data_IF_377089695277
#
_entry.id   IF_377089695277
#
_cell.length_a   1.000
_cell.length_b   1.000
_cell.length_c   1.000
_cell.angle_alpha   90.00
_cell.angle_beta   90.00
_cell.angle_gamma   90.00
#
_symmetry.space_group_name_H-M   'P 1'
#
loop_
_entity.id
_entity.type
_entity.pdbx_description
1 polymer ?
#
# COMPACT_ATOMS: atom_id res chain seq x y z
N UNK A 1 4.32 -23.75 -39.55
CA UNK A 1 3.11 -23.44 -39.28
C UNK A 1 2.13 -22.72 -40.30
N UNK A 2 0.86 -23.14 -40.18
CA UNK A 2 -0.29 -21.74 -41.04
C UNK A 2 -0.41 -20.99 -40.34
N UNK A 3 0.16 -19.46 -41.30
CA UNK A 3 -0.64 -18.21 -40.82
C UNK A 3 -1.57 -18.17 -39.88
N UNK A 4 -2.56 -19.00 -40.35
CA UNK A 4 -3.39 -18.89 -39.89
C UNK A 4 -3.37 -19.70 -38.27
N UNK A 5 -3.01 -20.79 -38.14
CA UNK A 5 -2.63 -21.57 -37.00
C UNK A 5 -1.99 -20.51 -35.55
N UNK A 6 -0.75 -19.50 -36.68
CA UNK A 6 -0.44 -18.72 -35.46
C UNK A 6 -1.06 -17.51 -35.16
N UNK A 7 -1.84 -16.85 -36.15
CA UNK A 7 -2.72 -15.98 -35.57
C UNK A 7 -3.77 -16.17 -34.82
N UNK A 8 -4.30 -17.48 -34.35
CA UNK A 8 -4.95 -18.33 -33.53
C UNK A 8 -4.15 -18.54 -32.16
N UNK A 9 -3.08 -18.70 -32.39
CA UNK A 9 -2.39 -18.66 -30.94
C UNK A 9 -2.30 -17.61 -30.57
N UNK A 10 -1.85 -16.35 -31.67
CA UNK A 10 -1.65 -15.35 -30.81
C UNK A 10 -2.62 -14.32 -30.00
N UNK A 11 -4.28 -14.68 -30.61
CA UNK A 11 -5.32 -14.59 -29.91
C UNK A 11 -5.59 -15.04 -28.87
N UNK A 12 -5.23 -16.42 -28.21
CA UNK A 12 -5.41 -17.08 -27.25
C UNK A 12 -4.27 -16.58 -25.93
N UNK A 13 -3.29 -16.44 -26.61
CA UNK A 13 -2.17 -15.41 -25.64
C UNK A 13 -2.43 -14.00 -25.31
N UNK A 14 -3.24 -13.14 -26.28
CA UNK A 14 -3.45 -11.82 -25.81
C UNK A 14 -4.95 -12.09 -24.55
N UNK A 15 -5.74 -12.55 -25.53
CA UNK A 15 -6.73 -13.38 -24.06
C UNK A 15 -6.37 -13.39 -22.58
N UNK A 16 -5.27 -14.45 -22.80
CA UNK A 16 -4.63 -14.76 -21.50
C UNK A 16 -4.11 -13.56 -20.71
N UNK A 17 -3.23 -13.25 -21.73
CA UNK A 17 -2.56 -12.01 -21.16
C UNK A 17 -3.77 -10.72 -20.24
N UNK A 18 -5.09 -10.71 -21.09
CA UNK A 18 -5.64 -9.53 -20.72
C UNK A 18 -6.44 -9.42 -19.27
N UNK A 19 -6.58 -11.13 -19.12
CA UNK A 19 -7.17 -11.33 -17.86
C UNK A 19 -6.62 -11.70 -16.88
N UNK A 20 -5.12 -12.00 -16.97
CA UNK A 20 -4.01 -11.98 -16.08
C UNK A 20 -3.60 -10.28 -15.51
N UNK A 21 -3.71 -9.62 -17.18
CA UNK A 21 -3.85 -8.33 -16.40
C UNK A 21 -4.91 -7.79 -15.38
N UNK A 22 -5.74 -8.02 -15.40
CA UNK A 22 -7.33 -7.51 -14.66
C UNK A 22 -6.96 -8.34 -13.86
N UNK A 23 -6.56 -9.49 -13.11
CA UNK A 23 -6.37 -9.90 -11.81
C UNK A 23 -5.01 -9.10 -11.34
N UNK A 24 -3.64 -9.26 -11.69
CA UNK A 24 -3.48 -8.07 -11.29
C UNK A 24 -3.65 -6.84 -10.31
N UNK A 25 -4.00 -6.37 -11.46
CA UNK A 25 -5.11 -5.14 -11.38
C UNK A 25 -6.10 -5.46 -9.74
N UNK A 26 -6.52 -5.98 -10.20
CA UNK A 26 -7.71 -6.36 -8.89
C UNK A 26 -6.51 -7.06 -7.25
N UNK A 27 -6.02 -7.34 -7.69
CA UNK A 27 -5.17 -7.72 -6.48
C UNK A 27 -3.97 -6.97 -6.16
N UNK A 28 -3.52 -5.85 -7.04
CA UNK A 28 -2.68 -4.58 -6.39
C UNK A 28 -3.37 -3.79 -5.65
N UNK A 29 -5.03 -3.29 -5.75
CA UNK A 29 -5.81 -2.34 -5.29
C UNK A 29 -6.50 -3.14 -4.28
N UNK A 30 -6.54 -4.68 -3.77
CA UNK A 30 -6.79 -5.14 -2.76
C UNK A 30 -5.06 -4.87 -1.73
N UNK A 31 -4.07 -5.40 -2.21
CA UNK A 31 -2.71 -5.33 -1.38
C UNK A 31 -2.70 -3.81 -0.82
N UNK A 32 -3.08 -2.66 -2.24
CA UNK A 32 -3.14 -1.13 -0.98
C UNK A 32 -4.19 -1.03 -0.46
N UNK A 33 -5.31 -0.98 -0.54
CA UNK A 33 -6.09 -1.24 1.05
C UNK A 33 -5.63 -1.87 2.03
N UNK A 34 -5.29 -2.98 2.22
CA UNK A 34 -4.55 -3.96 3.24
C UNK A 34 -3.34 -3.33 3.87
N UNK A 35 -2.07 -2.94 3.16
CA UNK A 35 -1.16 -1.87 3.61
C UNK A 35 -1.82 -0.89 4.62
N UNK A 36 -2.51 0.15 4.20
CA UNK A 36 -3.65 1.21 4.40
C UNK A 36 -4.28 0.97 5.89
N UNK A 37 -4.90 -0.06 5.69
CA UNK A 37 -5.59 -0.49 7.21
C UNK A 37 -4.61 -1.17 7.89
N UNK A 38 -3.55 -1.56 7.87
CA UNK A 38 -2.84 -2.14 8.70
C UNK A 38 -1.75 -0.88 9.39
N UNK A 39 -1.20 -0.19 7.99
CA UNK A 39 -0.72 1.06 9.05
C UNK A 39 -1.83 1.95 10.36
N UNK A 40 -2.66 1.29 10.04
CA UNK A 40 -3.97 2.10 10.82
C UNK A 40 -3.85 1.50 12.30
N UNK A 41 -3.80 -0.20 11.99
CA UNK A 41 -3.72 -0.83 12.69
C UNK A 41 -2.67 -1.05 13.82
N UNK A 42 -1.75 -0.79 13.44
CA UNK A 42 -0.22 -1.09 13.72
C UNK A 42 -0.05 0.53 14.21
N UNK A 43 0.40 1.52 13.49
CA UNK A 43 0.66 2.77 14.17
C UNK A 43 -0.62 3.70 15.12
N UNK A 44 -1.58 3.12 14.64
CA UNK A 44 -2.71 3.79 15.81
C UNK A 44 -3.01 3.26 16.84
N UNK A 45 -3.14 1.85 16.63
CA UNK A 45 -4.22 1.07 17.52
C UNK A 45 -3.84 0.29 18.71
N UNK A 46 -2.17 0.43 18.49
CA UNK A 46 -1.99 -0.36 20.04
C UNK A 46 -0.49 0.00 20.86
N UNK A 47 -1.22 -0.41 22.09
CA UNK A 47 -0.25 0.07 23.41
C UNK A 47 1.28 -0.46 23.42
N UNK A 48 1.55 -1.29 22.48
CA UNK A 48 3.56 -1.61 22.00
C UNK A 48 3.65 -0.35 21.52
N UNK A 49 2.80 0.40 20.77
CA UNK A 49 3.08 1.70 19.30
C UNK A 49 3.91 2.82 20.44
N UNK A 50 3.41 2.78 21.40
CA UNK A 50 3.85 3.93 22.80
C UNK A 50 5.20 3.73 22.85
N UNK A 51 5.64 2.51 22.88
CA UNK A 51 7.00 1.84 22.95
C UNK A 51 7.80 2.19 22.14
N UNK A 52 7.52 2.81 20.56
CA UNK A 52 8.29 2.88 19.47
C UNK A 52 7.42 2.18 17.96
N UNK A 53 7.59 2.98 17.20
CA UNK A 53 7.27 2.27 15.38
C UNK A 53 8.28 2.38 14.55
N UNK A 54 8.12 1.55 13.52
CA UNK A 54 9.35 1.32 12.50
C UNK A 54 9.46 2.66 12.01
N UNK A 55 8.17 3.71 12.15
CA UNK A 55 8.18 5.40 11.70
C UNK A 55 8.83 6.41 12.71
N UNK A 56 8.66 6.03 13.83
CA UNK A 56 9.54 6.96 14.66
C UNK A 56 10.62 6.65 15.81
N UNK A 57 11.16 5.03 15.35
CA UNK A 57 11.93 4.68 16.06
C UNK A 57 11.14 3.70 17.74
N UNK A 58 12.73 3.16 18.25
CA UNK A 58 12.51 2.65 19.00
C UNK A 58 12.88 2.61 20.58
N UNK A 59 13.56 3.62 20.42
CA UNK A 59 14.40 4.13 21.73
C UNK A 59 13.56 4.30 23.16
N UNK A 60 12.83 4.36 22.91
CA UNK A 60 12.03 4.53 24.74
C UNK A 60 11.79 2.55 24.88
N UNK A 61 12.67 1.43 23.82
CA UNK A 61 12.81 0.53 24.69
C UNK A 61 14.12 0.46 26.03
N UNK A 62 14.70 0.62 25.63
CA UNK A 62 15.94 1.28 26.58
C UNK A 62 16.44 1.90 27.33
N UNK A 63 15.68 3.32 27.40
CA UNK A 63 15.61 4.11 28.69
C UNK A 63 14.48 4.73 28.63
N UNK A 64 14.52 4.87 29.96
CA UNK A 64 13.33 5.83 30.63
C UNK A 64 13.03 7.28 30.04
N UNK A 65 12.75 7.18 29.02
CA UNK A 65 12.47 8.34 27.93
C UNK A 65 10.68 8.56 28.33
N UNK A 66 10.75 9.77 29.03
CA UNK A 66 9.89 11.02 29.54
C UNK A 66 9.27 11.45 28.29
N UNK A 67 9.65 11.47 26.52
CA UNK A 67 8.95 11.93 25.90
C UNK A 67 7.67 11.12 25.46
N UNK A 68 6.65 11.69 25.49
CA UNK A 68 5.17 11.21 25.18
C UNK A 68 5.13 11.27 23.30
N UNK A 69 5.47 9.68 22.69
CA UNK A 69 5.21 10.05 21.43
C UNK A 69 4.74 10.70 20.84
N UNK A 70 4.95 11.25 19.88
CA UNK A 70 4.20 12.17 18.82
C UNK A 70 2.47 11.89 18.46
N UNK A 71 1.77 12.12 18.54
CA UNK A 71 0.62 11.20 17.68
C UNK A 71 0.69 10.94 16.47
N UNK A 72 0.51 9.30 15.99
CA UNK A 72 -0.07 9.31 14.77
C UNK A 72 -0.55 10.19 13.71
N UNK A 73 -0.11 10.59 12.65
CA UNK A 73 -0.67 10.92 11.79
C UNK A 73 -0.61 11.22 10.34
N UNK A 74 -1.19 11.30 9.44
CA UNK A 74 -1.12 10.50 7.94
C UNK A 74 0.13 10.38 7.64
N UNK A 75 1.04 11.67 7.30
CA UNK A 75 2.33 11.35 7.20
C UNK A 75 3.15 10.56 7.25
N UNK A 76 2.78 9.67 8.37
CA UNK A 76 3.51 8.77 8.98
C UNK A 76 3.25 7.60 8.54
N UNK A 77 2.13 7.46 7.36
CA UNK A 77 1.94 6.40 6.51
C UNK A 77 2.80 5.84 5.55
N UNK A 78 4.39 5.93 5.65
CA UNK A 78 4.93 5.92 4.85
C UNK A 78 4.73 4.63 3.54
N UNK A 79 4.42 3.73 4.08
CA UNK A 79 4.02 2.31 3.18
C UNK A 79 2.97 2.72 2.17
N UNK A 80 1.73 3.18 2.19
CA UNK A 80 0.92 4.00 1.67
C UNK A 80 1.58 5.11 0.64
N UNK A 81 2.42 6.07 1.36
CA UNK A 81 2.91 7.08 0.72
C UNK A 81 3.78 6.61 -0.34
N UNK A 82 4.18 5.39 -0.40
CA UNK A 82 5.10 4.80 -1.40
C UNK A 82 4.42 4.58 -2.76
N UNK A 83 3.11 4.53 -2.53
CA UNK A 83 3.13 4.25 -3.61
C UNK A 83 1.80 5.69 -4.32
N UNK A 84 2.88 5.82 -5.86
CA UNK A 84 2.26 7.26 -6.62
C UNK A 84 0.77 7.40 -6.60
N UNK A 85 -0.43 5.83 -7.01
CA UNK A 85 -1.56 6.09 -7.23
C UNK A 85 -2.11 6.53 -5.97
N UNK A 86 -1.77 6.53 -4.59
CA UNK A 86 -2.14 6.30 -3.47
C UNK A 86 -2.22 8.11 -3.47
N UNK A 87 -0.68 8.49 -3.17
CA UNK A 87 -0.46 9.55 -3.14
C UNK A 87 -1.38 10.71 -4.29
N UNK A 88 -1.47 10.51 -5.36
CA UNK A 88 -2.78 11.23 -6.39
C UNK A 88 -3.77 10.93 -5.90
N UNK A 89 -4.39 10.08 -5.18
CA UNK A 89 -6.17 9.81 -5.25
C UNK A 89 -5.93 10.81 -3.53
N UNK A 90 -4.90 10.59 -2.74
CA UNK A 90 -4.79 11.92 -1.88
C UNK A 90 -5.01 13.14 -2.54
N UNK A 91 -4.25 13.43 -2.77
CA UNK A 91 -4.13 14.92 -3.66
C UNK A 91 -5.57 15.37 -4.08
N UNK A 92 -6.02 14.38 -5.07
CA UNK A 92 -7.12 14.30 -5.60
C UNK A 92 -8.49 14.75 -4.61
N UNK A 93 -8.25 14.04 -3.39
CA UNK A 93 -9.13 14.45 -2.38
C UNK A 93 -9.27 15.67 -1.64
N UNK A 94 -8.00 16.19 -1.77
CA UNK A 94 -7.51 17.27 -1.01
C UNK A 94 -7.45 18.39 -1.90
N UNK A 95 -8.11 18.49 -3.21
CA UNK A 95 -8.42 19.44 -4.53
C UNK A 95 -10.15 19.60 -4.41
N UNK A 96 -10.59 18.59 -3.76
CA UNK A 96 -12.13 18.82 -3.99
C UNK A 96 -13.09 19.31 -2.78
N UNK A 97 -12.34 19.49 -1.62
CA UNK A 97 -12.69 20.37 -0.60
C UNK A 97 -12.60 21.94 -0.13
#
# INVERSE_FOLDING_TARGET
MSEQAYYEKLKQELSDALEQRQKQERNLDQIQQEIFDKETEYLQGNSSSQLGTIVKGFDAFGKHSHETPSAFTDKDRIFSLSSALFVKQQEGATEEE
#
